data_IF_989086463580
#
_entry.id   IF_989086463580
#
_cell.length_a   1.000
_cell.length_b   1.000
_cell.length_c   1.000
_cell.angle_alpha   90.00
_cell.angle_beta   90.00
_cell.angle_gamma   90.00
#
_symmetry.space_group_name_H-M   'P 1'
#
loop_
_entity.id
_entity.type
_entity.pdbx_description
1 polymer ?
#
# COMPACT_ATOMS: atom_id res chain seq x y z
N UNK A 1 24.58 3.18 -26.71
CA UNK A 1 25.12 4.28 -25.92
C UNK A 1 24.93 4.70 -24.59
N UNK A 2 23.60 5.75 -24.77
CA UNK A 2 23.16 6.13 -23.76
C UNK A 2 22.33 4.98 -22.54
N UNK A 3 22.30 4.20 -22.96
CA UNK A 3 21.45 2.77 -22.02
C UNK A 3 23.03 2.00 -21.26
N UNK A 4 24.01 1.51 -22.15
CA UNK A 4 25.14 1.16 -21.73
C UNK A 4 25.36 2.14 -20.71
N UNK A 5 25.65 3.11 -21.31
CA UNK A 5 26.42 4.25 -20.39
C UNK A 5 25.73 4.48 -18.61
N UNK A 6 24.54 4.45 -19.37
CA UNK A 6 23.86 4.66 -17.80
C UNK A 6 23.96 3.52 -16.86
N UNK A 7 24.02 2.15 -18.13
CA UNK A 7 23.84 1.04 -16.66
C UNK A 7 25.25 0.98 -16.21
N UNK A 8 26.55 1.39 -17.01
CA UNK A 8 27.71 1.29 -16.37
C UNK A 8 27.77 2.45 -15.26
N UNK A 9 27.23 3.19 -15.69
CA UNK A 9 27.30 4.85 -14.37
C UNK A 9 26.61 4.17 -12.90
N UNK A 10 25.51 3.27 -13.52
CA UNK A 10 24.62 2.71 -12.04
C UNK A 10 25.74 1.53 -11.57
N UNK A 11 26.19 0.74 -11.90
CA UNK A 11 26.83 -0.10 -11.99
C UNK A 11 28.91 0.04 -10.90
N UNK A 12 28.83 0.95 -11.15
CA UNK A 12 30.59 1.53 -11.16
C UNK A 12 30.73 2.85 -10.70
N UNK A 13 30.71 2.91 -9.51
CA UNK A 13 30.92 4.45 -9.32
C UNK A 13 32.19 4.96 -9.33
N UNK A 14 33.13 4.48 -10.00
CA UNK A 14 34.35 5.32 -10.63
C UNK A 14 33.83 5.69 -12.36
N UNK A 15 32.87 5.31 -12.54
CA UNK A 15 32.34 5.78 -14.31
C UNK A 15 31.66 7.02 -13.92
N UNK A 16 31.90 8.05 -14.16
CA UNK A 16 30.46 9.57 -13.86
C UNK A 16 29.95 9.58 -14.97
N UNK A 17 28.60 9.95 -14.85
CA UNK A 17 27.65 10.57 -16.32
C UNK A 17 26.87 11.62 -15.64
N UNK A 18 26.97 12.66 -16.87
CA UNK A 18 26.20 13.78 -15.90
C UNK A 18 24.46 13.74 -16.93
N UNK A 19 23.85 12.93 -16.49
CA UNK A 19 22.08 12.91 -16.67
C UNK A 19 21.58 14.07 -16.84
N UNK A 20 20.75 14.18 -17.98
CA UNK A 20 19.69 14.97 -17.37
C UNK A 20 18.39 14.58 -18.04
N UNK A 21 17.43 14.98 -17.29
CA UNK A 21 16.20 14.44 -17.58
C UNK A 21 15.59 13.93 -18.73
N UNK A 22 16.08 15.41 -19.40
CA UNK A 22 15.78 15.16 -20.78
C UNK A 22 16.30 13.96 -21.63
N UNK A 23 17.36 13.45 -21.54
CA UNK A 23 18.22 13.04 -22.43
C UNK A 23 17.92 11.22 -22.06
N UNK A 24 17.25 10.75 -21.14
CA UNK A 24 16.10 9.75 -20.66
C UNK A 24 14.94 9.78 -21.76
N UNK A 25 14.28 11.00 -22.44
CA UNK A 25 13.85 10.68 -23.21
C UNK A 25 14.01 9.60 -24.81
N UNK A 26 15.08 9.53 -24.81
CA UNK A 26 15.99 8.75 -25.65
C UNK A 26 15.82 7.25 -25.26
N UNK A 27 16.05 6.73 -24.46
CA UNK A 27 15.47 5.31 -24.01
C UNK A 27 14.40 4.90 -24.61
N UNK A 28 13.91 3.58 -25.11
CA UNK A 28 12.93 3.13 -24.98
C UNK A 28 12.15 2.68 -23.43
N UNK A 29 10.93 2.31 -23.68
CA UNK A 29 9.91 1.93 -22.10
C UNK A 29 10.69 0.73 -21.59
N UNK A 30 11.27 -0.29 -23.03
CA UNK A 30 11.83 -1.51 -22.24
C UNK A 30 13.62 -1.37 -21.51
N UNK A 31 14.04 -0.05 -22.41
CA UNK A 31 15.22 -0.08 -21.45
C UNK A 31 15.46 0.66 -20.53
N UNK A 32 14.13 1.27 -20.06
CA UNK A 32 14.03 2.45 -18.69
C UNK A 32 13.69 1.11 -17.61
N UNK A 33 12.90 0.27 -18.02
CA UNK A 33 12.25 -0.49 -17.25
C UNK A 33 13.85 -1.58 -17.18
N UNK A 34 14.80 -1.92 -17.90
CA UNK A 34 15.72 -2.65 -17.40
C UNK A 34 16.88 -2.35 -16.64
N UNK A 35 16.52 -0.68 -16.88
CA UNK A 35 17.95 -0.06 -15.72
C UNK A 35 17.24 0.22 -14.33
N UNK A 36 16.05 0.34 -13.76
CA UNK A 36 15.37 -0.11 -12.69
C UNK A 36 15.79 -0.45 -11.29
N UNK A 37 15.80 -2.24 -11.74
CA UNK A 37 16.16 -2.47 -10.69
C UNK A 37 18.03 -1.49 -10.57
N UNK A 38 18.76 -2.11 -11.37
CA UNK A 38 20.22 -1.07 -10.99
C UNK A 38 19.85 0.46 -10.01
N UNK A 39 19.28 1.14 -10.62
CA UNK A 39 18.68 2.05 -10.20
C UNK A 39 17.68 2.37 -8.62
N UNK A 40 17.56 1.42 -7.95
CA UNK A 40 17.28 0.62 -6.88
C UNK A 40 18.40 0.40 -6.07
N UNK A 41 19.27 -0.44 -6.74
CA UNK A 41 20.69 -1.05 -5.49
C UNK A 41 21.26 0.39 -5.49
N UNK A 42 21.48 1.33 -5.79
CA UNK A 42 22.41 2.32 -5.78
C UNK A 42 21.91 3.25 -4.48
N UNK A 43 22.76 3.02 -3.21
CA UNK A 43 22.82 3.40 -2.00
C UNK A 43 23.38 5.03 -1.93
N UNK A 44 21.88 5.95 -2.01
CA UNK A 44 22.81 6.98 -1.45
C UNK A 44 23.55 7.94 -0.76
N UNK A 45 23.64 6.89 0.32
CA UNK A 45 25.12 7.54 1.31
C UNK A 45 26.29 7.21 0.66
N UNK A 46 26.22 6.02 -0.18
CA UNK A 46 27.60 5.63 -0.30
C UNK A 46 28.19 6.21 -1.57
N UNK A 47 27.56 5.93 -2.56
CA UNK A 47 27.18 6.23 -4.36
C UNK A 47 27.91 8.10 -3.99
N UNK A 48 28.47 8.07 -5.44
CA UNK A 48 28.70 9.82 -5.69
C UNK A 48 27.48 10.40 -6.18
N UNK A 49 27.66 11.74 -6.46
CA UNK A 49 26.27 12.42 -6.24
C UNK A 49 26.31 12.19 -7.71
N UNK A 50 26.84 12.08 -8.95
CA UNK A 50 26.40 12.03 -10.59
C UNK A 50 26.00 10.24 -10.34
N UNK A 51 26.18 9.13 -9.69
CA UNK A 51 25.49 7.93 -9.69
C UNK A 51 24.07 8.51 -9.02
N UNK A 52 23.84 8.81 -7.66
CA UNK A 52 23.36 9.73 -7.03
C UNK A 52 22.00 10.08 -8.04
N UNK A 53 22.27 10.93 -8.46
CA UNK A 53 21.59 11.43 -9.68
C UNK A 53 20.89 11.00 -10.81
N UNK A 54 21.82 9.87 -11.54
CA UNK A 54 21.24 8.91 -12.21
C UNK A 54 20.57 7.99 -12.33
N UNK A 55 20.94 7.93 -10.90
CA UNK A 55 19.11 6.70 -10.30
C UNK A 55 18.29 7.74 -10.04
N UNK A 56 17.97 8.64 -9.26
CA UNK A 56 17.21 9.30 -9.17
C UNK A 56 16.56 9.86 -10.63
N UNK A 57 17.47 9.83 -11.50
CA UNK A 57 16.52 10.33 -12.82
C UNK A 57 15.72 9.10 -13.62
N UNK A 58 16.79 7.79 -13.37
CA UNK A 58 15.96 6.61 -13.94
C UNK A 58 14.10 6.13 -13.21
N UNK A 59 14.56 6.82 -11.68
CA UNK A 59 13.20 6.11 -10.93
C UNK A 59 12.59 7.38 -11.47
N UNK A 60 12.36 8.30 -11.16
CA UNK A 60 11.57 9.59 -11.84
C UNK A 60 11.11 9.04 -13.08
N UNK A 61 12.05 9.15 -13.67
CA UNK A 61 11.20 8.65 -15.65
C UNK A 61 10.04 7.28 -15.30
N UNK A 62 10.85 6.53 -14.70
CA UNK A 62 10.33 5.31 -14.66
C UNK A 62 8.56 5.27 -13.85
N UNK A 63 8.76 6.55 -12.80
CA UNK A 63 6.71 6.66 -12.42
C UNK A 63 6.33 7.73 -13.47
N UNK A 64 7.07 8.56 -14.15
CA UNK A 64 6.40 9.04 -15.00
C UNK A 64 6.02 8.20 -16.67
N UNK A 65 6.61 7.54 -17.09
CA UNK A 65 6.58 6.85 -18.41
C UNK A 65 5.84 5.28 -18.10
N UNK A 66 5.95 4.90 -16.55
CA UNK A 66 5.45 3.41 -16.27
C UNK A 66 5.59 2.44 -17.43
N UNK A 67 6.70 1.99 -17.31
CA UNK A 67 7.56 1.08 -18.37
C UNK A 67 7.10 -0.26 -17.73
N UNK A 68 6.94 -0.41 -19.08
CA UNK A 68 7.05 -2.07 -18.76
C UNK A 68 8.10 -3.16 -18.32
N UNK A 69 8.02 -4.51 -17.70
CA UNK A 69 9.12 -4.98 -16.96
C UNK A 69 9.07 -6.44 -17.41
N UNK A 70 10.09 -7.05 -17.95
CA UNK A 70 10.37 -8.54 -18.05
C UNK A 70 10.91 -8.84 -16.72
N UNK A 71 10.42 -10.25 -16.26
CA UNK A 71 10.40 -11.35 -15.72
C UNK A 71 12.00 -11.40 -14.76
N UNK A 72 12.58 -11.03 -15.75
CA UNK A 72 14.37 -11.16 -15.13
C UNK A 72 14.92 -9.20 -14.50
N UNK A 73 13.57 -8.41 -15.16
CA UNK A 73 13.99 -6.92 -14.41
C UNK A 73 13.34 -6.74 -12.94
N UNK A 74 12.20 -7.35 -12.74
CA UNK A 74 11.30 -7.83 -11.52
C UNK A 74 11.69 -8.26 -10.96
N UNK A 75 12.76 -9.36 -11.16
CA UNK A 75 13.36 -10.74 -9.79
C UNK A 75 14.25 -9.87 -9.56
N UNK A 76 15.35 -8.98 -10.34
CA UNK A 76 16.65 -7.59 -9.79
C UNK A 76 15.90 -6.80 -9.24
N UNK A 77 14.91 -6.11 -9.41
CA UNK A 77 14.29 -5.30 -8.59
C UNK A 77 14.22 -5.86 -7.33
N UNK A 78 13.38 -6.75 -6.48
CA UNK A 78 13.01 -7.46 -5.69
C UNK A 78 14.29 -8.04 -5.08
N UNK A 79 15.21 -8.24 -5.49
CA UNK A 79 16.83 -8.38 -4.72
C UNK A 79 17.13 -7.02 -4.49
N UNK A 80 17.43 -6.22 -5.25
CA UNK A 80 17.77 -4.46 -5.18
C UNK A 80 17.09 -4.28 -3.76
N UNK A 81 15.71 -4.36 -3.69
CA UNK A 81 14.83 -3.82 -2.38
C UNK A 81 15.36 -4.60 -1.42
N UNK A 82 15.86 -5.85 -1.31
CA UNK A 82 16.47 -6.50 -0.43
C UNK A 82 17.30 -6.36 -0.04
N UNK A 83 18.60 -6.10 -0.93
CA UNK A 83 19.32 -5.71 -0.53
C UNK A 83 19.65 -4.53 0.24
N UNK A 84 18.49 -3.32 -0.28
CA UNK A 84 18.23 -2.22 0.36
C UNK A 84 17.88 -2.24 1.70
N UNK A 85 16.93 -3.06 2.33
CA UNK A 85 16.36 -3.17 3.15
C UNK A 85 17.56 -3.61 4.56
N UNK A 86 18.32 -3.97 4.02
CA UNK A 86 19.68 -4.60 4.71
C UNK A 86 20.53 -3.63 5.23
N UNK A 87 20.40 -2.51 4.51
CA UNK A 87 21.59 -1.26 4.69
C UNK A 87 20.86 0.01 5.14
N UNK A 88 19.56 0.13 5.01
CA UNK A 88 18.39 1.10 5.77
C UNK A 88 17.84 1.09 6.78
N UNK A 89 18.01 1.93 7.91
CA UNK A 89 17.76 1.79 9.30
C UNK A 89 16.35 2.53 9.24
N UNK A 90 15.89 3.52 7.98
CA UNK A 90 14.39 4.33 7.34
C UNK A 90 14.02 3.45 6.69
N UNK A 91 14.27 2.22 6.21
CA UNK A 91 13.45 1.03 5.91
C UNK A 91 13.57 1.56 4.04
N UNK A 92 12.93 0.33 3.79
CA UNK A 92 12.71 -0.28 1.79
C UNK A 92 11.11 0.21 2.11
N UNK A 93 10.78 0.46 0.68
CA UNK A 93 9.78 1.20 0.22
C UNK A 93 9.13 -0.15 -1.13
N UNK A 94 8.44 -0.91 -1.01
CA UNK A 94 7.75 -1.87 -1.72
C UNK A 94 6.91 -1.13 -2.76
N UNK A 95 6.28 -0.47 -2.72
CA UNK A 95 5.90 0.56 -4.52
C UNK A 95 6.40 0.67 -5.40
N UNK A 96 7.50 1.00 -5.75
CA UNK A 96 8.35 0.41 -6.59
C UNK A 96 8.08 -0.82 -7.22
N UNK A 97 8.25 -1.83 -6.40
CA UNK A 97 8.23 -3.80 -6.44
C UNK A 97 7.06 -4.29 -7.16
N UNK A 98 6.04 -3.48 -6.37
CA UNK A 98 4.55 -3.64 -6.69
C UNK A 98 4.35 -3.24 -7.89
N UNK A 99 4.51 -1.61 -8.27
CA UNK A 99 4.22 -1.23 -9.71
C UNK A 99 4.70 -1.48 -11.09
N UNK A 100 6.32 -2.50 -10.74
CA UNK A 100 6.54 -3.47 -11.82
C UNK A 100 5.99 -4.59 -11.79
N UNK A 101 5.44 -5.35 -10.65
CA UNK A 101 4.80 -6.67 -11.41
C UNK A 101 3.15 -6.34 -12.00
N UNK A 102 2.39 -5.12 -11.96
CA UNK A 102 1.23 -4.61 -12.23
C UNK A 102 1.95 -4.70 -13.78
N UNK A 103 2.73 -4.43 -14.13
CA UNK A 103 4.09 -4.27 -15.66
C UNK A 103 4.47 -5.03 -16.29
N UNK A 104 4.72 -6.00 -15.92
CA UNK A 104 5.36 -7.63 -15.36
C UNK A 104 4.93 -7.68 -17.50
N UNK A 105 5.94 -8.37 -18.32
CA UNK A 105 5.23 -8.53 -19.87
C UNK A 105 4.75 -9.88 -20.26
N UNK A 106 5.43 -11.21 -18.74
CA UNK A 106 5.25 -12.58 -19.14
C UNK A 106 4.37 -12.76 -17.58
N UNK A 107 4.35 -14.20 -16.85
CA UNK A 107 3.87 -14.48 -15.98
C UNK A 107 5.00 -13.80 -14.89
N UNK A 108 4.60 -13.63 -13.54
CA UNK A 108 5.82 -13.21 -12.58
C UNK A 108 6.57 -14.34 -12.77
N UNK A 109 7.96 -13.89 -12.12
CA UNK A 109 9.21 -14.82 -11.91
C UNK A 109 9.14 -15.59 -10.67
N UNK A 110 9.61 -16.51 -10.46
CA UNK A 110 9.68 -16.94 -8.75
C UNK A 110 9.91 -15.94 -7.78
N UNK A 111 9.29 -15.05 -7.03
CA UNK A 111 9.95 -14.02 -6.40
C UNK A 111 9.78 -14.86 -4.79
N UNK A 112 9.79 -15.93 -4.32
CA UNK A 112 9.19 -16.63 -2.90
C UNK A 112 10.44 -15.94 -1.87
N UNK A 113 11.73 -16.19 -2.78
CA UNK A 113 13.02 -15.92 -1.70
C UNK A 113 13.25 -14.08 -1.07
N UNK A 114 13.20 -13.31 -2.29
CA UNK A 114 13.15 -12.15 -2.01
C UNK A 114 11.90 -11.18 -1.48
N UNK A 115 10.85 -12.01 -1.31
CA UNK A 115 9.62 -11.43 -1.11
C UNK A 115 9.25 -11.58 0.71
N UNK A 116 9.95 -13.08 0.90
CA UNK A 116 9.69 -13.47 2.34
C UNK A 116 11.02 -12.55 3.14
N UNK A 117 12.06 -12.48 2.54
CA UNK A 117 13.41 -11.44 3.38
C UNK A 117 12.76 -10.22 3.06
N UNK A 118 12.14 -9.15 1.89
CA UNK A 118 11.42 -8.02 2.50
C UNK A 118 10.55 -8.42 3.80
N UNK A 119 9.74 -8.93 3.52
CA UNK A 119 8.32 -9.20 4.46
C UNK A 119 8.90 -9.35 6.10
N UNK A 120 10.06 -9.83 6.21
CA UNK A 120 10.35 -10.51 7.73
C UNK A 120 11.14 -9.24 7.62
N UNK A 121 11.81 -8.15 7.03
CA UNK A 121 12.62 -7.28 7.66
C UNK A 121 11.61 -5.81 8.12
N UNK A 122 10.68 -6.32 7.05
CA UNK A 122 9.29 -5.45 7.39
C UNK A 122 8.52 -5.23 8.34
N UNK A 123 8.45 -6.77 9.16
CA UNK A 123 7.67 -7.26 10.34
C UNK A 123 8.48 -6.82 11.49
N UNK A 124 9.42 -6.62 11.96
CA UNK A 124 10.32 -6.11 12.45
C UNK A 124 10.48 -4.88 13.04
N UNK A 125 9.40 -3.77 11.99
CA UNK A 125 9.10 -2.86 12.02
C UNK A 125 7.91 -2.25 12.90
N UNK A 126 8.13 -1.15 13.90
CA UNK A 126 7.20 -0.90 14.50
C UNK A 126 5.69 -0.09 13.43
N UNK A 127 6.03 0.49 12.31
CA UNK A 127 4.70 0.77 11.65
C UNK A 127 5.15 0.07 10.26
N UNK A 128 4.09 0.23 9.88
CA UNK A 128 3.58 -0.38 8.30
C UNK A 128 3.05 0.72 7.79
N UNK A 129 3.87 1.17 6.38
CA UNK A 129 4.05 2.61 6.01
C UNK A 129 2.35 1.93 4.83
N UNK A 130 2.72 0.69 4.18
CA UNK A 130 1.92 0.17 2.88
C UNK A 130 1.75 -1.25 3.23
N UNK A 131 0.03 -1.16 3.81
CA UNK A 131 -0.50 -2.44 4.22
C UNK A 131 -0.39 -3.21 3.48
N UNK A 132 -1.24 -3.08 2.32
CA UNK A 132 -1.72 -3.59 0.91
C UNK A 132 -0.13 -4.06 -0.33
N UNK A 133 0.59 -3.55 0.01
CA UNK A 133 1.91 -4.02 -0.64
C UNK A 133 2.72 -4.93 0.33
N UNK A 134 2.61 -4.51 1.26
CA UNK A 134 3.09 -5.31 3.10
C UNK A 134 2.41 -6.76 2.46
N UNK A 135 0.74 -7.15 2.28
CA UNK A 135 -0.08 -8.14 1.98
C UNK A 135 0.57 -8.93 1.12
N UNK A 136 0.49 -8.34 -0.37
CA UNK A 136 0.72 -9.04 -1.69
C UNK A 136 1.85 -9.64 -1.54
N UNK A 137 3.43 -8.78 -1.15
CA UNK A 137 4.59 -8.98 -1.31
C UNK A 137 5.13 -10.34 -0.32
N UNK A 138 3.64 -10.70 0.76
CA UNK A 138 4.12 -12.05 1.92
C UNK A 138 3.22 -12.78 1.10
N UNK A 139 2.27 -12.96 0.25
CA UNK A 139 1.63 -13.91 -0.50
C UNK A 139 2.46 -14.79 -1.84
N UNK A 140 3.74 -13.80 -1.90
CA UNK A 140 4.21 -14.32 -2.90
C UNK A 140 5.54 -14.78 -2.82
N UNK A 141 5.85 -14.79 -1.28
CA UNK A 141 6.65 -15.46 0.04
C UNK A 141 6.08 -16.73 0.16
N UNK A 142 5.58 -16.88 1.14
CA UNK A 142 4.71 -18.47 1.51
C UNK A 142 3.54 -17.93 2.50
N UNK A 143 3.08 -19.11 2.73
CA UNK A 143 2.38 -19.56 3.66
C UNK A 143 2.14 -18.41 5.58
N UNK A 144 3.46 -18.67 5.19
CA UNK A 144 3.69 -18.73 7.25
C UNK A 144 4.29 -17.04 7.00
N UNK A 145 4.92 -16.72 6.17
CA UNK A 145 4.60 -14.88 5.91
C UNK A 145 3.99 -13.88 5.47
N UNK A 146 2.49 -14.83 5.18
CA UNK A 146 1.34 -14.06 4.38
C UNK A 146 0.41 -13.79 6.12
N UNK A 147 0.38 -15.05 6.99
CA UNK A 147 0.00 -15.59 7.80
C UNK A 147 0.54 -14.35 9.23
N UNK A 148 1.82 -14.39 9.10
CA UNK A 148 2.62 -12.95 9.77
C UNK A 148 1.92 -11.93 9.86
N UNK A 149 1.83 -11.37 8.20
CA UNK A 149 1.74 -9.75 7.98
C UNK A 149 -0.26 -9.93 8.36
N UNK A 150 -1.06 -11.02 8.23
CA UNK A 150 -2.25 -11.20 8.16
C UNK A 150 -2.53 -10.68 9.83
N UNK A 151 -1.89 -11.49 10.88
CA UNK A 151 -2.13 -11.08 11.94
C UNK A 151 -1.46 -9.75 12.34
N UNK A 152 -0.65 -9.41 11.74
CA UNK A 152 0.10 -7.95 11.96
C UNK A 152 -1.22 -6.83 11.91
N UNK A 153 -1.48 -7.57 10.63
CA UNK A 153 -2.23 -5.99 10.17
C UNK A 153 -4.21 -6.01 10.64
N UNK A 154 -4.39 -7.52 10.87
CA UNK A 154 -5.75 -7.86 11.87
C UNK A 154 -6.11 -7.26 13.19
N UNK A 155 -5.75 -5.88 13.63
CA UNK A 155 -5.51 -5.11 14.64
C UNK A 155 -7.04 -4.96 14.92
N UNK A 156 -8.08 -5.96 15.43
CA UNK A 156 -9.49 -5.29 15.09
C UNK A 156 -10.07 -6.06 14.36
N UNK A 157 -11.10 -6.55 15.09
CA UNK A 157 -12.33 -7.70 14.19
C UNK A 157 -12.88 -7.16 13.06
N UNK A 158 -12.77 -5.90 12.60
CA UNK A 158 -13.25 -4.82 11.86
C UNK A 158 -12.27 -5.14 10.31
N UNK A 159 -10.77 -5.18 10.97
CA UNK A 159 -9.55 -4.96 10.26
C UNK A 159 -9.39 -6.58 9.92
N UNK A 160 -9.54 -7.53 10.84
CA UNK A 160 -9.19 -8.79 10.68
C UNK A 160 -10.60 -9.78 9.59
N UNK A 161 -11.64 -9.16 9.38
CA UNK A 161 -12.86 -9.21 8.57
C UNK A 161 -12.00 -8.76 6.50
N UNK A 162 -11.33 -7.65 6.74
CA UNK A 162 -10.61 -7.21 5.91
C UNK A 162 -9.86 -8.02 5.20
N UNK A 163 -8.75 -8.69 6.43
CA UNK A 163 -7.72 -9.66 5.72
C UNK A 163 -8.65 -11.09 5.59
N UNK A 164 -9.31 -11.66 5.85
CA UNK A 164 -10.20 -12.11 5.69
C UNK A 164 -10.69 -12.76 4.41
N UNK A 165 -11.18 -11.21 3.65
CA UNK A 165 -11.84 -11.02 2.25
C UNK A 165 -10.30 -10.96 1.47
N UNK A 166 -9.43 -10.31 2.04
CA UNK A 166 -7.96 -10.15 1.16
C UNK A 166 -7.10 -11.49 0.96
N UNK A 167 -7.39 -12.24 1.66
CA UNK A 167 -6.84 -13.87 1.46
C UNK A 167 -7.74 -14.54 0.82
N UNK A 168 -8.53 -14.28 0.39
CA UNK A 168 -9.61 -14.82 -0.91
C UNK A 168 -8.87 -14.19 -2.25
N UNK A 169 -8.30 -12.96 -2.53
CA UNK A 169 -8.42 -12.38 -3.41
C UNK A 169 -7.01 -13.17 -4.23
N UNK A 170 -7.30 -12.84 -5.62
CA UNK A 170 -6.81 -13.19 -6.73
C UNK A 170 -5.20 -11.67 -6.54
N UNK A 171 -4.20 -12.26 -7.16
CA UNK A 171 -2.93 -11.19 -7.12
C UNK A 171 -3.29 -9.87 -7.93
N UNK A 172 -4.01 -10.00 -8.93
CA UNK A 172 -4.74 -8.56 -10.26
C UNK A 172 -5.91 -8.16 -8.98
N UNK A 173 -6.81 -8.43 -7.94
CA UNK A 173 -7.53 -7.97 -6.94
C UNK A 173 -6.44 -7.68 -6.01
N UNK A 174 -5.84 -7.69 -5.57
CA UNK A 174 -4.86 -7.46 -4.13
C UNK A 174 -3.61 -6.32 -4.78
N UNK A 175 -3.61 -6.28 -6.43
CA UNK A 175 -2.99 -4.99 -7.04
C UNK A 175 -3.89 -3.75 -7.25
N UNK A 176 -4.68 -4.22 -7.03
CA UNK A 176 -6.02 -2.79 -6.74
C UNK A 176 -5.72 -2.05 -5.37
N UNK A 177 -5.70 -3.24 -4.58
CA UNK A 177 -5.63 -2.74 -3.07
C UNK A 177 -4.25 -1.51 -2.75
N UNK A 178 -2.90 -2.27 -3.34
CA UNK A 178 -1.90 -1.54 -3.07
C UNK A 178 -2.15 -0.14 -3.59
N UNK A 179 -2.93 0.17 -4.71
CA UNK A 179 -3.18 1.75 -5.00
C UNK A 179 -3.65 2.72 -3.78
N UNK A 180 -4.19 2.14 -3.11
CA UNK A 180 -5.23 2.80 -1.47
C UNK A 180 -3.60 2.84 -1.19
N UNK A 181 -2.64 2.27 -0.90
CA UNK A 181 -1.30 2.34 -0.22
C UNK A 181 -0.58 4.11 -0.44
N UNK A 182 -0.96 4.27 -1.70
CA UNK A 182 -0.56 5.53 -2.17
C UNK A 182 -1.27 6.77 -0.92
N UNK A 183 -2.22 6.70 -0.82
CA UNK A 183 -3.13 7.56 -0.19
C UNK A 183 -2.93 7.72 1.47
N UNK A 184 -1.30 9.20 1.13
CA UNK A 184 -1.14 9.52 2.62
C UNK A 184 -2.26 9.70 3.37
N UNK A 185 -2.98 10.15 4.12
CA UNK A 185 -3.75 10.78 4.91
C UNK A 185 -3.61 12.30 4.90
N UNK A 186 -2.32 12.77 5.33
CA UNK A 186 -2.16 14.35 5.46
C UNK A 186 -1.52 15.01 4.10
N UNK A 187 -0.67 14.76 3.04
CA UNK A 187 0.21 15.86 2.35
C UNK A 187 -0.59 15.00 0.74
N UNK A 188 -0.96 14.05 0.06
CA UNK A 188 -1.16 13.48 -1.01
C UNK A 188 -2.50 14.05 -1.19
N UNK A 189 -2.43 13.93 -3.09
CA UNK A 189 -3.71 13.84 -3.44
C UNK A 189 -4.32 12.63 -3.50
N UNK A 190 -6.18 12.46 -2.84
CA UNK A 190 -6.80 11.82 -2.75
C UNK A 190 -6.20 10.49 -3.74
N UNK A 191 -6.36 9.14 -3.81
CA UNK A 191 -6.70 7.82 -4.67
C UNK A 191 -7.47 8.53 -6.20
N UNK A 192 -7.15 8.62 -7.03
CA UNK A 192 -7.94 8.63 -8.36
C UNK A 192 -8.92 7.94 -8.51
N UNK A 193 -10.05 8.68 -8.88
CA UNK A 193 -11.73 7.98 -9.18
C UNK A 193 -11.42 6.78 -9.42
N UNK A 194 -10.86 6.54 -10.73
CA UNK A 194 -10.46 5.02 -11.12
C UNK A 194 -9.86 4.26 -10.46
N UNK A 195 -9.43 4.41 -9.53
CA UNK A 195 -8.96 3.50 -7.60
C UNK A 195 -10.39 3.04 -7.28
N UNK A 196 -10.77 3.99 -6.85
CA UNK A 196 -12.09 3.94 -6.08
C UNK A 196 -13.27 2.49 -6.39
N UNK A 197 -13.79 3.31 -8.38
CA UNK A 197 -14.42 2.35 -9.73
C UNK A 197 -13.76 1.11 -8.97
N UNK A 198 -12.73 0.82 -9.33
CA UNK A 198 -12.18 -0.50 -9.37
C UNK A 198 -12.60 -1.23 -8.17
N UNK A 199 -12.07 -1.22 -6.98
CA UNK A 199 -12.49 -1.14 -6.03
C UNK A 199 -13.90 -1.84 -5.57
N UNK A 200 -15.14 -1.05 -6.00
CA UNK A 200 -16.49 -0.79 -6.03
C UNK A 200 -17.12 -1.53 -7.33
N UNK A 201 -16.54 -2.39 -8.14
CA UNK A 201 -16.08 -3.06 -8.78
C UNK A 201 -15.67 -4.83 -8.38
N UNK A 202 -15.04 -4.91 -7.59
CA UNK A 202 -14.90 -5.98 -6.71
C UNK A 202 -16.07 -6.72 -5.94
N UNK A 203 -17.05 -7.66 -6.29
CA UNK A 203 -18.08 -8.09 -5.29
C UNK A 203 -18.16 -8.05 -3.95
N UNK A 204 -16.49 -9.15 -3.35
CA UNK A 204 -16.41 -9.54 -2.59
C UNK A 204 -15.96 -8.45 -1.49
N UNK A 205 -15.25 -7.35 -2.06
CA UNK A 205 -15.03 -6.09 -1.15
C UNK A 205 -16.39 -5.52 -1.00
N UNK A 206 -17.47 -5.01 -1.95
CA UNK A 206 -18.50 -4.55 -1.50
C UNK A 206 -19.36 -5.01 -0.37
N UNK A 207 -19.51 -6.67 -0.50
CA UNK A 207 -20.18 -7.37 0.43
C UNK A 207 -19.54 -6.85 1.51
N UNK A 208 -18.04 -6.74 1.82
CA UNK A 208 -17.12 -6.66 2.84
C UNK A 208 -17.69 -5.36 3.52
N UNK A 209 -17.92 -4.25 2.53
CA UNK A 209 -17.85 -2.93 2.81
C UNK A 209 -19.25 -2.76 3.78
N UNK A 210 -20.60 -3.39 3.06
CA UNK A 210 -21.73 -3.42 3.95
C UNK A 210 -21.53 -3.99 5.79
N UNK A 211 -20.70 -5.36 5.61
CA UNK A 211 -21.06 -5.97 6.91
C UNK A 211 -20.05 -5.08 7.64
N UNK A 212 -18.62 -4.32 7.35
CA UNK A 212 -18.07 -3.67 8.09
C UNK A 212 -18.49 -2.40 8.75
N UNK A 213 -19.21 -1.91 7.53
CA UNK A 213 -20.21 -0.55 8.53
C UNK A 213 -21.54 -1.10 8.94
N UNK A 214 -22.14 -1.85 9.03
CA UNK A 214 -23.09 -2.74 9.67
C UNK A 214 -22.55 -2.76 11.33
N UNK A 215 -21.74 -4.26 11.27
CA UNK A 215 -20.55 -4.30 12.67
C UNK A 215 -20.18 -3.01 13.09
N UNK A 216 -19.71 -2.01 12.26
CA UNK A 216 -19.50 -0.71 13.42
C UNK A 216 -20.37 0.31 13.60
N UNK A 217 -21.63 0.25 13.15
CA UNK A 217 -22.63 0.26 13.72
C UNK A 217 -23.07 0.01 14.81
N UNK A 218 -23.21 -1.59 14.64
CA UNK A 218 -23.65 -2.50 16.26
C UNK A 218 -22.69 -2.31 16.92
N UNK A 219 -21.54 -1.87 16.99
CA UNK A 219 -20.60 -1.33 17.98
C UNK A 219 -21.05 -0.11 18.50
N UNK A 220 -21.18 0.92 17.62
CA UNK A 220 -21.37 2.04 18.40
C UNK A 220 -22.40 2.16 19.11
N UNK A 221 -23.89 1.51 18.47
CA UNK A 221 -25.17 1.39 19.35
C UNK A 221 -24.63 0.71 20.44
N UNK A 222 -24.20 -0.55 20.42
CA UNK A 222 -23.64 -1.21 21.88
C UNK A 222 -22.88 -0.53 23.00
N UNK A 223 -21.55 0.57 22.44
CA UNK A 223 -21.18 1.52 23.49
C UNK A 223 -22.06 2.54 23.85
N UNK A 224 -23.01 2.79 23.12
CA UNK A 224 -24.28 3.55 23.57
C UNK A 224 -25.09 3.07 24.49
N UNK A 225 -25.44 2.01 24.52
CA UNK A 225 -26.26 1.19 25.34
C UNK A 225 -25.69 0.88 26.70
N UNK A 226 -24.30 1.14 26.52
CA UNK A 226 -23.37 0.40 27.59
C UNK A 226 -23.14 -1.16 27.98
N UNK A 227 -23.52 -1.65 26.79
CA UNK A 227 -22.87 -3.41 26.41
C UNK A 227 -21.40 -3.58 26.21
N UNK A 228 -21.38 -2.39 25.57
CA UNK A 228 -19.08 -2.48 25.28
C UNK A 228 -19.01 -1.18 26.31
N UNK A 229 -17.75 -1.00 26.80
CA UNK A 229 -17.13 -0.40 27.84
C UNK A 229 -16.93 0.93 26.87
N UNK A 230 -17.08 1.83 27.11
CA UNK A 230 -16.81 3.30 26.77
C UNK A 230 -15.32 3.22 27.02
N UNK A 231 -14.41 3.46 26.03
CA UNK A 231 -13.06 4.16 26.14
C UNK A 231 -13.22 5.70 25.44
N UNK A 232 -12.71 6.58 25.66
CA UNK A 232 -12.28 8.09 25.27
C UNK A 232 -10.98 7.57 24.05
N UNK A 233 -12.17 8.04 22.70
CA UNK A 233 -11.49 7.84 21.58
C UNK A 233 -11.02 6.67 20.64
N UNK A 234 -11.35 5.36 21.53
CA UNK A 234 -10.82 4.63 21.20
C UNK A 234 -11.71 2.99 20.62
N UNK A 235 -12.90 3.38 20.30
CA UNK A 235 -14.13 2.70 19.96
C UNK A 235 -13.72 2.18 18.98
N UNK A 236 -12.59 1.99 17.72
CA UNK A 236 -11.63 1.55 16.98
C UNK A 236 -10.44 1.63 16.86
N UNK A 237 -9.44 1.08 16.33
CA UNK A 237 -8.45 1.22 16.37
C UNK A 237 -7.92 2.00 15.17
N UNK A 238 -6.77 2.42 14.63
CA UNK A 238 -6.27 3.10 13.28
C UNK A 238 -6.70 2.08 12.74
N UNK A 239 -6.29 1.10 12.41
CA UNK A 239 -6.26 0.51 10.94
C UNK A 239 -7.71 -0.05 10.77
N UNK A 240 -8.61 -0.53 11.92
CA UNK A 240 -10.45 -0.17 11.62
C UNK A 240 -10.85 1.18 11.33
N UNK A 241 -9.95 2.04 11.77
CA UNK A 241 -10.32 3.81 10.83
C UNK A 241 -10.43 3.71 9.33
N UNK A 242 -9.42 3.09 8.67
CA UNK A 242 -8.74 2.87 8.03
C UNK A 242 -9.79 2.56 6.72
N UNK A 243 -9.91 0.93 6.98
CA UNK A 243 -10.94 0.24 6.85
C UNK A 243 -12.37 0.75 6.72
N UNK A 244 -13.02 0.81 7.91
CA UNK A 244 -14.19 1.68 7.59
C UNK A 244 -14.17 3.38 6.65
N UNK A 245 -13.15 3.83 6.09
CA UNK A 245 -13.44 4.61 5.52
C UNK A 245 -13.42 4.37 4.13
N UNK A 246 -12.14 3.13 3.96
CA UNK A 246 -12.12 2.48 2.49
C UNK A 246 -13.72 1.92 2.07
N UNK A 247 -14.47 1.18 2.78
CA UNK A 247 -15.60 0.93 2.92
C UNK A 247 -16.96 1.70 2.52
N UNK A 248 -17.01 2.71 3.15
CA UNK A 248 -17.62 4.00 3.01
C UNK A 248 -17.57 4.24 2.06
N UNK A 249 -16.05 5.00 1.20
CA UNK A 249 -16.14 5.84 0.30
C UNK A 249 -16.53 4.32 -0.77
N UNK A 250 -16.23 3.03 -0.78
CA UNK A 250 -17.21 1.79 -1.53
C UNK A 250 -18.70 2.24 -1.94
N UNK A 251 -19.32 2.18 -0.61
CA UNK A 251 -20.50 2.00 -0.54
C UNK A 251 -21.30 3.50 -0.89
N UNK A 252 -20.72 4.62 -0.70
CA UNK A 252 -20.85 5.63 -1.28
C UNK A 252 -20.82 5.95 -2.47
N UNK A 253 -20.05 5.57 -3.46
CA UNK A 253 -19.69 5.53 -5.10
C UNK A 253 -20.53 5.10 -5.80
N UNK A 254 -21.07 3.43 -5.18
CA UNK A 254 -21.80 2.79 -5.64
C UNK A 254 -23.86 3.23 -5.25
N UNK A 255 -23.77 4.07 -4.20
CA UNK A 255 -25.25 4.73 -4.05
C UNK A 255 -25.84 3.72 -3.56
N UNK A 256 -25.67 2.92 -2.75
CA UNK A 256 -25.84 2.57 -1.90
C UNK A 256 -27.30 2.25 -0.91
N UNK A 257 -28.16 1.47 -1.40
CA UNK A 257 -29.65 1.83 -0.51
C UNK A 257 -29.75 1.63 0.70
N UNK A 258 -29.18 0.44 1.17
CA UNK A 258 -28.59 0.77 2.82
C UNK A 258 -27.57 1.35 3.43
N UNK A 259 -26.88 2.43 2.94
CA UNK A 259 -26.07 2.87 3.27
C UNK A 259 -26.64 4.15 4.44
N UNK A 260 -27.71 5.02 4.18
CA UNK A 260 -28.36 5.79 4.84
C UNK A 260 -28.96 5.17 6.37
N UNK A 261 -29.30 3.87 6.24
CA UNK A 261 -29.81 3.45 7.56
C UNK A 261 -29.00 3.08 8.42
N UNK A 262 -27.41 2.58 8.13
CA UNK A 262 -26.58 2.39 8.79
C UNK A 262 -25.70 3.56 9.00
N UNK A 263 -25.41 5.08 8.11
CA UNK A 263 -25.17 6.29 8.89
C UNK A 263 -25.59 6.88 9.54
N UNK A 264 -27.49 6.60 9.62
CA UNK A 264 -27.68 7.09 10.78
C UNK A 264 -27.76 6.55 12.27
N UNK A 265 -27.38 5.26 12.38
CA UNK A 265 -26.74 5.14 13.56
C UNK A 265 -25.92 5.15 13.98
N UNK A 266 -24.50 4.89 12.78
CA UNK A 266 -23.05 5.17 13.26
C UNK A 266 -22.61 6.44 13.22
N UNK A 267 -22.92 7.19 12.97
CA UNK A 267 -22.40 8.48 12.85
C UNK A 267 -22.71 9.43 14.04
N UNK A 268 -23.96 9.36 14.94
CA UNK A 268 -24.26 9.78 16.11
C UNK A 268 -23.90 8.81 17.05
N UNK A 269 -23.69 7.59 16.92
CA UNK A 269 -22.87 6.84 17.89
C UNK A 269 -21.53 6.95 18.46
N UNK A 270 -20.75 7.53 16.83
CA UNK A 270 -19.72 8.32 17.11
C UNK A 270 -19.08 9.22 17.50
N UNK A 271 -20.03 9.97 17.24
CA UNK A 271 -19.96 11.37 17.81
C UNK A 271 -20.18 11.63 18.74
N UNK A 272 -21.51 11.94 19.58
CA UNK A 272 -22.13 11.39 20.87
C UNK A 272 -21.31 10.72 22.06
N UNK A 273 -20.97 10.91 23.12
CA UNK A 273 -20.27 10.27 24.57
C UNK A 273 -21.89 9.57 24.87
N UNK A 274 -21.97 8.44 25.13
CA UNK A 274 -22.87 7.67 26.06
C UNK A 274 -23.00 8.29 27.38
N UNK A 275 -21.98 9.33 28.02
CA UNK A 275 -21.91 9.75 29.45
C UNK A 275 -22.11 11.55 29.25
N UNK A 276 -21.67 12.43 30.02
CA UNK A 276 -21.58 13.37 30.40
C UNK A 276 -20.13 13.88 29.69
N UNK A 277 -19.07 12.61 29.68
CA UNK A 277 -18.23 12.91 29.03
C UNK A 277 -17.98 14.24 27.74
N UNK A 278 -16.68 14.88 27.98
CA UNK A 278 -16.65 15.90 27.05
C UNK A 278 -15.78 15.59 25.80
N UNK A 279 -15.51 13.84 25.44
CA UNK A 279 -15.01 13.35 24.95
C UNK A 279 -16.02 12.37 23.75
N UNK A 280 -15.52 12.10 22.50
CA UNK A 280 -16.84 11.39 21.84
C UNK A 280 -15.58 9.53 21.53
N UNK A 281 -16.44 9.12 20.95
CA UNK A 281 -16.10 7.95 20.66
C UNK A 281 -14.96 7.00 19.88
N UNK A 282 -15.44 7.93 18.50
CA UNK A 282 -13.91 7.93 17.68
C UNK A 282 -13.93 9.52 17.40
N UNK A 283 -12.95 10.18 17.37
CA UNK A 283 -12.90 11.17 16.63
C UNK A 283 -12.33 10.77 15.29
N UNK A 284 -11.50 10.30 15.33
CA UNK A 284 -10.78 9.32 14.09
C UNK A 284 -11.69 9.13 13.01
N UNK A 285 -12.35 8.02 13.58
CA UNK A 285 -13.31 7.62 12.38
C UNK A 285 -14.62 8.34 11.84
N UNK A 286 -14.82 9.32 12.62
CA UNK A 286 -15.85 10.63 11.58
C UNK A 286 -15.04 11.73 11.72
N UNK A 287 -13.82 12.13 11.28
CA UNK A 287 -12.90 12.91 10.43
C UNK A 287 -12.51 12.07 9.12
N UNK A 288 -12.14 10.82 9.15
CA UNK A 288 -12.30 9.80 8.27
C UNK A 288 -13.82 9.28 6.86
N UNK A 289 -15.16 9.55 7.77
CA UNK A 289 -16.37 9.15 7.11
C UNK A 289 -16.82 10.76 6.69
N UNK A 290 -16.00 11.58 6.66
CA UNK A 290 -16.61 13.07 6.01
C UNK A 290 -15.58 13.81 5.19
N UNK A 291 -14.47 12.67 4.68
CA UNK A 291 -13.34 12.93 3.88
C UNK A 291 -13.72 12.60 2.38
#
# INVERSE_FOLDING_TARGET
MLYDDLARALADAAFELDVRSADLAQLTDEQLGELLPAAHRVDHIEATPATSRAALAVRHAADERRPRATPDACRRLFEALVERSRNSDFGVDLLPGVAVLARCTDPWPDLSGPARALTESLLERKSVAHPYALFLVAGLGDADTLRAVAERLGEGPVAQAEIDVLTGFTPAELLVMTELDLVNTYVEPESTPEVWRRLADLPAYVDFARRALEAAADRADGIGSGEIPYRSDKAFTAREVAVLGQAARVALLRDEDWLPDVYGRLLPGVAVAPTPARTVPSQALLYELVR
#
